data_IF_955313995708
#
_entry.id   IF_955313995708
#
_cell.length_a   1.000
_cell.length_b   1.000
_cell.length_c   1.000
_cell.angle_alpha   90.00
_cell.angle_beta   90.00
_cell.angle_gamma   90.00
#
_symmetry.space_group_name_H-M   'P 1'
#
loop_
_entity.id
_entity.type
_entity.pdbx_description
1 polymer ?
#
# COMPACT_ATOMS: atom_id res chain seq x y z
N UNK A 1 -38.65 61.70 4.62
CA UNK A 1 -40.22 61.07 4.63
C UNK A 1 -40.29 59.81 4.53
N UNK A 2 -40.68 58.46 5.19
CA UNK A 2 -40.80 59.04 6.55
C UNK A 2 -42.03 57.74 7.43
N UNK A 3 -41.42 56.96 8.35
CA UNK A 3 -42.56 56.48 9.24
C UNK A 3 -43.87 55.37 8.47
N UNK A 4 -43.52 54.49 9.77
CA UNK A 4 -44.13 54.05 11.05
C UNK A 4 -45.38 53.62 10.56
N UNK A 5 -46.63 53.31 11.27
CA UNK A 5 -46.05 52.32 12.78
C UNK A 5 -47.73 51.17 12.81
N UNK A 6 -47.25 50.17 13.17
CA UNK A 6 -48.38 49.45 14.49
C UNK A 6 -49.92 49.32 14.58
N UNK A 7 -50.70 48.36 14.36
CA UNK A 7 -51.65 47.86 15.28
C UNK A 7 -52.28 46.75 15.18
N UNK A 8 -52.31 45.63 15.76
CA UNK A 8 -52.68 45.72 17.36
C UNK A 8 -53.73 44.98 17.42
N UNK A 9 -54.23 43.79 18.39
CA UNK A 9 -55.41 43.42 18.63
C UNK A 9 -54.75 42.01 19.50
N UNK A 10 -56.07 42.48 20.76
CA UNK A 10 -55.45 42.05 22.25
C UNK A 10 -56.79 40.74 22.39
N UNK A 11 -56.12 39.62 23.19
CA UNK A 11 -56.74 39.49 24.41
C UNK A 11 -57.60 37.59 23.93
N UNK A 12 -57.30 36.49 24.99
CA UNK A 12 -58.27 36.35 26.03
C UNK A 12 -57.51 35.47 26.40
N UNK A 13 -58.51 35.68 28.26
CA UNK A 13 -58.29 34.62 29.19
C UNK A 13 -58.29 33.45 29.60
N UNK A 14 -57.94 32.38 30.44
CA UNK A 14 -58.61 32.18 31.21
C UNK A 14 -57.52 30.68 31.68
N UNK A 15 -57.16 31.48 32.49
CA UNK A 15 -57.72 29.89 34.00
C UNK A 15 -56.71 28.37 34.21
N UNK A 16 -56.65 27.98 35.01
CA UNK A 16 -55.42 27.28 35.81
C UNK A 16 -55.56 25.72 36.05
N UNK A 17 -54.15 25.20 35.72
CA UNK A 17 -54.01 23.82 36.28
C UNK A 17 -52.58 24.10 36.83
N UNK A 18 -52.84 23.61 38.19
CA UNK A 18 -51.99 23.21 39.48
C UNK A 18 -50.10 22.69 38.43
N UNK A 19 -49.36 23.02 39.02
CA UNK A 19 -48.23 23.19 39.17
C UNK A 19 -47.43 22.62 40.41
N UNK A 20 -47.30 21.36 41.04
CA UNK A 20 -46.48 21.20 42.58
C UNK A 20 -45.34 21.66 42.61
N UNK A 21 -45.09 22.13 43.54
CA UNK A 21 -43.68 22.33 44.14
C UNK A 21 -42.76 21.63 45.43
N UNK A 22 -41.78 21.15 44.36
CA UNK A 22 -40.64 20.77 45.31
C UNK A 22 -39.19 21.16 44.64
N UNK A 23 -38.86 22.33 46.34
CA UNK A 23 -37.70 22.90 46.40
C UNK A 23 -35.97 21.56 46.13
N UNK A 24 -35.58 21.82 45.97
CA UNK A 24 -34.25 21.42 46.04
C UNK A 24 -33.21 22.81 46.08
N UNK A 25 -32.73 22.69 47.36
CA UNK A 25 -31.40 23.66 47.78
C UNK A 25 -30.20 23.68 46.92
N UNK A 26 -29.89 24.58 46.10
CA UNK A 26 -28.21 24.62 45.36
C UNK A 26 -27.21 24.65 46.58
N UNK A 27 -26.64 23.55 46.11
CA UNK A 27 -24.89 23.40 47.05
C UNK A 27 -24.46 23.73 46.43
N UNK A 28 -23.17 24.66 46.01
CA UNK A 28 -22.47 25.13 45.26
C UNK A 28 -21.13 24.21 45.00
N UNK A 29 -21.36 23.19 44.10
CA UNK A 29 -19.75 22.82 43.84
C UNK A 29 -18.81 23.25 42.68
N UNK A 30 -17.62 23.71 43.50
CA UNK A 30 -16.62 23.79 42.33
C UNK A 30 -16.40 22.64 41.04
N UNK A 31 -17.04 22.74 39.78
CA UNK A 31 -16.61 21.73 38.86
C UNK A 31 -15.72 22.97 38.33
N UNK A 32 -14.35 21.89 38.03
CA UNK A 32 -13.53 21.90 37.26
C UNK A 32 -13.68 21.42 35.48
N UNK A 33 -13.96 22.37 34.85
CA UNK A 33 -14.04 22.14 33.30
C UNK A 33 -13.30 21.32 32.97
N UNK A 34 -13.41 19.59 32.87
CA UNK A 34 -12.38 18.90 32.19
C UNK A 34 -11.88 19.23 31.15
N UNK A 35 -10.49 18.81 30.28
CA UNK A 35 -10.53 19.29 28.72
C UNK A 35 -11.56 18.82 28.28
N UNK A 36 -11.95 19.69 27.28
CA UNK A 36 -13.11 19.62 25.83
C UNK A 36 -12.03 17.43 25.12
N UNK A 37 -12.66 16.99 25.08
CA UNK A 37 -12.07 15.91 23.99
C UNK A 37 -11.36 16.49 23.03
N UNK A 38 -10.64 15.72 22.88
CA UNK A 38 -9.77 15.80 21.35
C UNK A 38 -10.64 15.74 20.02
N UNK A 39 -10.58 16.53 19.59
CA UNK A 39 -11.73 15.99 18.02
C UNK A 39 -10.83 14.75 17.57
N UNK A 40 -11.37 13.87 17.44
CA UNK A 40 -11.17 12.68 16.73
C UNK A 40 -10.93 12.83 15.38
N UNK A 41 -9.70 13.07 14.94
CA UNK A 41 -8.89 12.87 13.50
C UNK A 41 -9.23 11.99 13.43
N UNK A 42 -10.07 11.57 12.69
CA UNK A 42 -10.13 10.51 11.25
C UNK A 42 -9.15 10.89 10.48
N UNK A 43 -8.31 10.63 10.50
CA UNK A 43 -6.99 10.50 9.35
C UNK A 43 -7.58 9.87 8.43
N UNK A 44 -7.39 10.41 6.94
CA UNK A 44 -7.61 9.16 6.10
C UNK A 44 -6.86 8.02 6.44
N UNK A 45 -7.31 7.25 6.21
CA UNK A 45 -6.52 5.86 6.08
C UNK A 45 -5.81 5.68 4.97
N UNK A 46 -4.32 5.37 5.30
CA UNK A 46 -3.49 5.25 3.63
C UNK A 46 -3.72 4.34 3.18
N UNK A 47 -4.14 4.29 1.80
CA UNK A 47 -4.84 3.39 1.25
C UNK A 47 -3.79 2.02 1.39
N UNK A 48 -4.16 1.00 1.61
CA UNK A 48 -3.54 -0.37 1.79
C UNK A 48 -2.80 -0.37 0.28
N UNK A 49 -1.67 -0.59 0.28
CA UNK A 49 -0.87 -0.54 -0.48
C UNK A 49 -0.36 -2.10 -0.51
N UNK A 50 -0.54 -2.39 -1.72
CA UNK A 50 0.10 -4.35 -2.41
C UNK A 50 1.20 -3.99 -2.52
N UNK A 51 1.77 -4.14 -1.58
CA UNK A 51 3.46 -4.30 -0.98
C UNK A 51 3.80 -5.40 -2.82
N UNK A 52 4.92 -5.45 -3.03
CA UNK A 52 5.44 -5.97 -4.53
C UNK A 52 6.10 -7.26 -4.10
N UNK A 53 5.54 -8.13 -4.47
CA UNK A 53 6.17 -9.51 -4.53
C UNK A 53 7.16 -9.68 -5.18
N UNK A 54 8.89 -10.07 -4.53
CA UNK A 54 9.58 -10.59 -5.98
C UNK A 54 10.59 -11.93 -5.54
N UNK A 55 10.56 -12.82 -6.73
CA UNK A 55 12.11 -13.53 -6.75
C UNK A 55 12.51 -13.58 -7.96
N UNK A 56 14.12 -14.29 -8.06
CA UNK A 56 15.01 -14.34 -9.04
C UNK A 56 14.98 -14.78 -10.79
N UNK A 57 13.56 -13.78 -11.36
CA UNK A 57 13.53 -13.34 -12.79
C UNK A 57 13.30 -12.01 -13.04
N UNK A 58 14.42 -11.85 -13.59
CA UNK A 58 15.08 -10.02 -13.61
C UNK A 58 14.41 -9.44 -14.48
N UNK A 59 12.75 -9.60 -14.82
CA UNK A 59 12.52 -9.43 -15.97
C UNK A 59 10.89 -8.93 -14.89
N UNK A 60 9.81 -8.03 -16.24
CA UNK A 60 8.94 -7.37 -15.71
C UNK A 60 8.01 -8.64 -16.41
N UNK A 61 6.58 -8.64 -15.42
CA UNK A 61 5.45 -9.43 -16.43
C UNK A 61 5.46 -9.79 -17.50
N UNK A 62 5.36 -10.43 -18.38
CA UNK A 62 5.01 -11.18 -19.77
C UNK A 62 4.07 -12.13 -19.45
N UNK A 63 3.21 -11.69 -19.97
CA UNK A 63 1.85 -12.76 -20.00
C UNK A 63 2.03 -13.27 -21.39
N UNK A 64 2.41 -12.92 -22.24
CA UNK A 64 1.92 -13.23 -24.07
C UNK A 64 3.38 -13.69 -24.43
N UNK A 65 4.23 -13.60 -23.34
CA UNK A 65 6.21 -13.82 -24.11
C UNK A 65 6.92 -13.10 -25.45
N UNK A 66 5.77 -11.79 -25.52
CA UNK A 66 6.55 -11.09 -26.27
C UNK A 66 7.91 -10.24 -26.19
N UNK A 67 8.65 -10.69 -25.15
CA UNK A 67 9.81 -10.06 -24.00
C UNK A 67 9.62 -8.31 -24.30
N UNK A 68 7.88 -7.97 -24.14
CA UNK A 68 7.73 -6.44 -23.58
C UNK A 68 7.08 -6.85 -22.35
N UNK A 69 6.90 -5.71 -21.53
CA UNK A 69 6.18 -5.38 -20.11
C UNK A 69 5.17 -5.32 -20.10
N UNK A 70 4.33 -5.93 -19.46
CA UNK A 70 2.86 -6.17 -19.68
C UNK A 70 2.35 -5.17 -17.91
N UNK A 71 1.27 -4.56 -17.76
CA UNK A 71 1.24 -4.10 -16.90
C UNK A 71 -0.46 -4.42 -16.50
N UNK A 72 -0.56 -4.79 -15.63
CA UNK A 72 -2.01 -5.09 -14.66
C UNK A 72 -2.19 -4.09 -13.64
N UNK A 73 -3.79 -3.59 -14.08
CA UNK A 73 -3.77 -2.68 -12.40
C UNK A 73 -5.83 -3.05 -12.50
N UNK A 74 -5.37 -2.79 -10.87
CA UNK A 74 -6.62 -3.58 -9.93
C UNK A 74 -7.11 -2.22 -9.67
N UNK A 75 -8.09 -2.06 -9.96
CA UNK A 75 -9.74 -0.30 -9.38
C UNK A 75 -10.48 -1.19 -8.67
N UNK A 76 -10.40 -1.32 -7.39
CA UNK A 76 -11.35 -1.55 -6.45
C UNK A 76 -12.66 -0.51 -6.53
N UNK A 77 -13.48 -0.27 -8.08
CA UNK A 77 -14.46 0.25 -8.44
C UNK A 77 -15.77 -0.49 -7.88
N UNK A 78 -17.12 -0.36 -8.14
CA UNK A 78 -18.16 -0.74 -8.34
C UNK A 78 -18.51 -1.31 -9.84
N UNK A 79 -18.63 -2.35 -10.08
CA UNK A 79 -17.73 -3.31 -10.01
C UNK A 79 -16.43 -3.44 -9.62
N UNK A 80 -15.84 -4.25 -9.29
CA UNK A 80 -14.19 -4.17 -9.04
C UNK A 80 -14.16 -4.63 -10.38
N UNK A 81 -12.50 -4.11 -10.95
CA UNK A 81 -12.10 -3.97 -11.93
C UNK A 81 -10.61 -4.42 -12.28
N UNK A 82 -9.99 -5.07 -13.21
CA UNK A 82 -8.79 -5.33 -13.58
C UNK A 82 -8.55 -5.39 -14.77
N UNK A 83 -7.61 -4.01 -15.09
CA UNK A 83 -7.10 -3.43 -16.72
C UNK A 83 -6.00 -4.66 -16.77
N UNK A 84 -5.74 -4.82 -17.55
CA UNK A 84 -4.64 -5.55 -18.02
C UNK A 84 -3.92 -5.11 -19.66
N UNK A 85 -3.01 -4.70 -19.85
CA UNK A 85 -1.83 -3.21 -20.83
C UNK A 85 -0.64 -4.35 -21.00
N UNK A 86 -0.90 -4.84 -22.56
CA UNK A 86 0.17 -5.86 -23.26
C UNK A 86 1.32 -4.46 -23.92
N UNK A 87 2.55 -4.87 -23.61
CA UNK A 87 3.44 -4.60 -24.47
C UNK A 87 3.41 -4.08 -26.04
N UNK A 88 2.35 -5.12 -26.02
CA UNK A 88 2.27 -4.81 -28.19
C UNK A 88 1.02 -3.57 -28.22
N UNK A 89 0.35 -3.02 -27.01
CA UNK A 89 -1.14 -2.10 -27.17
C UNK A 89 -1.98 -3.07 -26.98
N UNK A 90 -2.02 -3.96 -27.22
CA UNK A 90 -2.85 -4.90 -26.54
C UNK A 90 -3.82 -4.51 -25.42
N UNK A 91 -4.77 -5.00 -24.96
CA UNK A 91 -5.50 -4.26 -23.83
C UNK A 91 -6.58 -5.21 -23.29
N UNK A 92 -6.95 -5.73 -22.03
CA UNK A 92 -8.33 -6.16 -21.79
C UNK A 92 -8.44 -6.04 -20.47
N UNK A 93 -9.60 -5.96 -20.00
CA UNK A 93 -10.81 -5.68 -18.81
C UNK A 93 -11.31 -6.47 -18.59
N UNK A 94 -11.14 -7.03 -17.11
CA UNK A 94 -11.90 -8.01 -16.53
C UNK A 94 -12.56 -7.19 -15.31
N UNK A 95 -14.16 -8.14 -15.11
CA UNK A 95 -14.85 -7.43 -14.20
C UNK A 95 -15.15 -8.10 -13.33
N UNK A 96 -15.63 -8.09 -12.32
CA UNK A 96 -15.80 -9.19 -11.29
C UNK A 96 -16.71 -10.49 -11.80
N UNK A 97 -17.79 -9.67 -12.65
CA UNK A 97 -18.99 -10.59 -13.11
C UNK A 97 -18.40 -11.20 -14.08
N UNK A 98 -17.34 -10.86 -14.89
CA UNK A 98 -16.69 -12.35 -15.69
C UNK A 98 -16.34 -13.43 -15.43
N UNK A 99 -15.33 -13.15 -14.46
CA UNK A 99 -15.11 -14.49 -13.20
C UNK A 99 -16.11 -15.23 -12.33
N UNK A 100 -16.85 -14.69 -12.03
CA UNK A 100 -18.02 -15.41 -11.38
C UNK A 100 -18.79 -14.05 -11.10
N UNK A 101 -19.87 -14.73 -11.85
CA UNK A 101 -21.31 -13.93 -12.52
C UNK A 101 -22.22 -13.74 -10.59
N UNK A 102 -22.04 -14.75 -10.14
CA UNK A 102 -22.88 -14.94 -8.63
C UNK A 102 -22.25 -13.59 -7.33
N UNK A 103 -21.22 -12.97 -7.93
CA UNK A 103 -20.92 -12.19 -6.77
C UNK A 103 -20.33 -10.82 -7.62
N UNK A 104 -21.00 -10.31 -8.80
CA UNK A 104 -20.64 -9.21 -9.66
C UNK A 104 -20.97 -8.25 -8.80
N UNK A 105 -21.17 -8.01 -8.06
CA UNK A 105 -21.28 -6.85 -7.12
C UNK A 105 -20.09 -6.50 -6.18
N UNK A 106 -19.28 -7.57 -6.12
CA UNK A 106 -18.00 -7.82 -5.13
C UNK A 106 -16.99 -6.19 -5.90
N UNK A 107 -16.47 -5.65 -4.84
CA UNK A 107 -16.01 -4.28 -5.31
C UNK A 107 -14.56 -4.11 -4.81
N UNK A 108 -13.74 -5.62 -4.22
CA UNK A 108 -12.69 -5.25 -3.57
C UNK A 108 -11.63 -6.49 -4.77
N UNK A 109 -12.28 -6.99 -6.06
CA UNK A 109 -11.78 -7.63 -7.26
C UNK A 109 -10.58 -7.04 -7.27
N UNK A 110 -9.43 -7.77 -7.57
CA UNK A 110 -8.07 -7.13 -8.18
C UNK A 110 -7.86 -5.55 -7.06
N UNK A 111 -8.24 -6.07 -5.18
CA UNK A 111 -7.12 -5.34 -4.67
C UNK A 111 -6.17 -5.48 -4.14
N UNK A 112 -5.51 -7.19 -4.63
CA UNK A 112 -4.14 -7.37 -4.42
C UNK A 112 -3.72 -8.14 -6.14
N UNK A 113 -2.42 -7.46 -6.24
CA UNK A 113 -2.25 -8.74 -7.74
C UNK A 113 -0.52 -8.85 -7.53
N UNK A 114 -0.51 -10.39 -8.06
CA UNK A 114 0.94 -10.86 -7.86
C UNK A 114 0.77 -11.08 -9.42
N UNK A 115 2.09 -10.89 -9.97
CA UNK A 115 1.95 -10.96 -11.29
C UNK A 115 3.76 -11.99 -11.35
N UNK A 116 3.35 -13.74 -11.21
CA UNK A 116 4.66 -14.73 -10.90
C UNK A 116 4.38 -15.34 -12.44
N UNK A 117 5.57 -16.17 -12.75
CA UNK A 117 5.41 -17.27 -13.07
C UNK A 117 5.07 -18.26 -12.41
N UNK A 118 3.74 -18.63 -12.14
CA UNK A 118 4.16 -19.70 -11.34
C UNK A 118 3.99 -21.51 -11.37
N UNK A 119 3.87 -21.82 -12.54
CA UNK A 119 4.07 -23.22 -13.59
C UNK A 119 5.09 -23.67 -14.53
N UNK A 120 5.91 -22.37 -13.85
CA UNK A 120 7.34 -22.66 -14.58
C UNK A 120 7.35 -22.59 -16.06
N UNK A 121 6.54 -22.40 -16.80
CA UNK A 121 5.98 -22.66 -18.31
C UNK A 121 6.91 -21.08 -19.11
N UNK A 122 7.56 -20.36 -18.75
CA UNK A 122 8.11 -19.05 -18.98
C UNK A 122 7.22 -17.92 -19.41
N UNK A 123 5.63 -18.30 -19.33
CA UNK A 123 4.86 -16.95 -19.38
C UNK A 123 4.72 -16.50 -18.15
N UNK A 124 4.16 -15.13 -17.59
CA UNK A 124 3.87 -14.54 -16.53
C UNK A 124 2.42 -15.38 -15.96
N UNK A 125 2.20 -15.25 -15.17
CA UNK A 125 0.75 -15.65 -14.69
C UNK A 125 0.31 -14.79 -13.65
N UNK A 126 -0.99 -14.26 -13.57
CA UNK A 126 -1.70 -13.27 -12.73
C UNK A 126 -2.72 -14.05 -11.50
N UNK A 127 -1.81 -13.63 -10.24
CA UNK A 127 -3.12 -13.65 -9.17
C UNK A 127 -3.58 -12.64 -8.72
N UNK A 128 -5.17 -12.56 -8.70
CA UNK A 128 -6.09 -11.44 -8.34
C UNK A 128 -6.83 -12.03 -6.74
N UNK A 129 -6.58 -10.81 -5.71
CA UNK A 129 -7.54 -11.02 -4.76
C UNK A 129 -8.79 -10.62 -4.79
N UNK A 130 -9.62 -10.90 -4.39
CA UNK A 130 -11.00 -10.45 -4.17
C UNK A 130 -11.42 -10.82 -2.48
N UNK A 131 -11.21 -9.89 -1.51
CA UNK A 131 -11.23 -10.31 0.17
C UNK A 131 -12.58 -9.76 0.54
N UNK A 132 -13.82 -9.63 -0.53
CA UNK A 132 -15.08 -9.44 -0.58
C UNK A 132 -15.44 -9.62 1.09
N UNK A 133 -16.10 -8.94 2.40
CA UNK A 133 -16.61 -8.67 3.49
C UNK A 133 -17.56 -10.11 3.79
N UNK A 134 -18.38 -10.70 2.72
CA UNK A 134 -19.06 -11.62 3.30
C UNK A 134 -19.02 -13.30 2.67
N UNK A 135 -17.89 -13.41 1.65
CA UNK A 135 -17.41 -14.59 1.51
C UNK A 135 -15.96 -15.37 1.94
N UNK A 136 -15.30 -14.21 2.74
CA UNK A 136 -14.04 -14.75 2.87
C UNK A 136 -13.10 -14.13 1.24
N UNK A 137 -11.96 -14.98 1.67
CA UNK A 137 -10.68 -14.87 0.70
C UNK A 137 -10.77 -15.59 -0.07
N UNK A 138 -11.48 -14.79 -1.47
CA UNK A 138 -11.11 -15.41 -3.10
C UNK A 138 -10.25 -14.58 -3.76
N UNK A 139 -9.17 -16.25 -4.13
CA UNK A 139 -8.15 -15.53 -5.18
C UNK A 139 -8.62 -16.34 -6.86
N UNK A 140 -8.16 -15.63 -7.77
CA UNK A 140 -8.20 -16.04 -8.80
C UNK A 140 -7.01 -15.61 -9.53
N UNK A 141 -6.93 -16.96 -9.94
CA UNK A 141 -5.60 -17.59 -10.66
C UNK A 141 -5.37 -17.54 -12.13
N UNK A 142 -5.18 -16.89 -12.99
CA UNK A 142 -5.35 -16.97 -14.79
C UNK A 142 -4.08 -16.95 -14.87
N UNK A 143 -3.57 -17.94 -15.67
CA UNK A 143 -2.13 -18.58 -16.43
C UNK A 143 -1.66 -17.83 -17.53
N UNK A 144 -0.92 -17.45 -17.89
CA UNK A 144 0.40 -16.56 -19.40
C UNK A 144 -0.05 -17.48 -19.97
N UNK A 145 0.51 -17.21 -21.28
CA UNK A 145 0.72 -17.99 -22.73
C UNK A 145 0.61 -17.46 -23.78
N UNK A 146 0.84 -18.30 -25.03
CA UNK A 146 1.28 -17.43 -26.16
C UNK A 146 -0.33 -16.46 -26.79
N UNK A 147 -0.75 -16.49 -26.25
CA UNK A 147 -2.46 -15.73 -26.42
C UNK A 147 -2.46 -14.24 -25.40
N UNK A 148 -1.45 -14.68 -24.23
CA UNK A 148 -1.66 -13.38 -22.88
C UNK A 148 -2.83 -14.42 -22.31
N UNK A 149 -2.88 -13.64 -20.66
CA UNK A 149 -3.93 -14.20 -19.96
C UNK A 149 -4.56 -14.84 -20.52
N UNK A 150 -4.96 -16.59 -19.61
CA UNK A 150 -6.66 -17.36 -19.93
C UNK A 150 -7.35 -17.19 -18.69
N UNK A 151 -8.31 -15.58 -19.92
CA UNK A 151 -9.48 -15.06 -19.17
C UNK A 151 -10.81 -16.28 -18.48
N UNK A 152 -10.55 -17.13 -19.43
CA UNK A 152 -12.30 -17.93 -19.96
C UNK A 152 -11.73 -19.54 -18.52
N UNK A 153 -10.34 -19.65 -18.03
CA UNK A 153 -10.44 -20.90 -17.08
C UNK A 153 -9.77 -20.60 -15.77
N UNK A 154 -10.52 -19.12 -15.47
CA UNK A 154 -9.39 -19.34 -13.83
C UNK A 154 -9.79 -19.95 -12.87
N UNK A 155 -8.32 -20.56 -12.18
CA UNK A 155 -8.36 -21.23 -11.06
C UNK A 155 -9.18 -20.41 -9.85
N UNK A 156 -9.87 -20.75 -8.91
CA UNK A 156 -10.27 -20.04 -7.88
C UNK A 156 -9.96 -20.83 -6.85
N UNK A 157 -9.88 -19.93 -5.58
CA UNK A 157 -9.09 -20.60 -4.22
C UNK A 157 -10.22 -19.78 -3.13
N UNK A 158 -10.60 -20.61 -2.97
CA UNK A 158 -11.47 -19.61 -0.88
C UNK A 158 -10.62 -20.54 -0.27
N UNK A 159 -11.28 -19.14 0.68
CA UNK A 159 -10.99 -19.38 2.15
C UNK A 159 -11.95 -19.11 3.22
N UNK A 160 -12.05 -19.75 4.29
CA UNK A 160 -12.90 -18.49 5.22
C UNK A 160 -12.31 -17.98 5.92
N UNK A 161 -12.18 -16.62 5.76
CA UNK A 161 -10.97 -15.79 6.16
C UNK A 161 -11.17 -14.33 6.07
N UNK A 162 -12.52 -13.58 6.09
CA UNK A 162 -12.92 -12.15 5.61
C UNK A 162 -12.28 -11.56 6.07
N UNK A 163 -11.78 -10.58 5.29
CA UNK A 163 -10.69 -9.39 5.51
C UNK A 163 -9.41 -10.39 5.03
N UNK A 164 -8.64 -11.03 5.20
CA UNK A 164 -7.46 -11.58 4.25
C UNK A 164 -7.43 -11.11 2.60
N UNK A 165 -6.43 -10.96 2.44
CA UNK A 165 -6.64 -10.88 0.70
C UNK A 165 -5.54 -9.09 0.39
N UNK A 166 -5.64 -8.49 1.34
CA UNK A 166 -4.90 -7.22 1.14
C UNK A 166 -3.57 -7.11 0.82
N UNK A 167 -3.24 -8.22 0.92
CA UNK A 167 -1.65 -8.27 0.44
C UNK A 167 -1.29 -9.72 -0.32
N UNK A 168 -0.38 -9.91 -1.06
CA UNK A 168 0.14 -10.52 -2.02
C UNK A 168 1.71 -11.30 -2.08
N UNK A 169 1.96 -12.05 -1.83
CA UNK A 169 3.80 -12.90 -2.04
C UNK A 169 3.90 -13.61 -2.72
N UNK A 170 5.30 -14.39 -3.30
CA UNK A 170 5.58 -15.19 -3.56
C UNK A 170 6.76 -15.32 -3.06
N UNK A 171 7.05 -16.30 -2.10
CA UNK A 171 8.38 -17.26 -1.61
C UNK A 171 8.55 -18.67 -3.05
N UNK A 172 9.83 -17.59 -3.92
CA UNK A 172 10.16 -18.78 -4.79
C UNK A 172 10.84 -19.72 -4.85
N UNK A 173 11.58 -19.83 -3.44
CA UNK A 173 12.13 -21.51 -3.02
C UNK A 173 12.54 -21.66 -1.53
N UNK A 174 12.46 -23.06 -1.21
CA UNK A 174 12.94 -24.10 -2.42
C UNK A 174 12.04 -24.57 -2.99
N UNK A 175 10.72 -24.39 -3.13
CA UNK A 175 9.22 -24.69 -3.46
C UNK A 175 8.72 -23.29 -3.32
N UNK A 176 7.86 -23.15 -4.43
CA UNK A 176 6.97 -21.73 -4.35
C UNK A 176 5.83 -21.88 -3.50
N UNK A 177 5.78 -20.75 -2.49
CA UNK A 177 4.65 -20.26 -1.35
C UNK A 177 3.82 -19.32 -1.82
N UNK A 178 2.65 -19.16 -1.88
CA UNK A 178 1.62 -18.32 -2.34
C UNK A 178 1.39 -17.71 -0.80
N UNK A 179 1.60 -16.54 -0.67
CA UNK A 179 1.33 -16.20 0.67
C UNK A 179 0.77 -15.10 0.50
N UNK A 180 -0.50 -15.04 1.51
CA UNK A 180 -1.45 -14.03 1.66
C UNK A 180 -2.07 -13.34 2.95
N UNK A 181 -1.89 -11.57 3.14
CA UNK A 181 -2.32 -11.54 4.33
C UNK A 181 -3.71 -12.08 4.46
N UNK A 182 -3.56 -11.83 5.52
CA UNK A 182 -4.99 -12.93 6.87
C UNK A 182 -5.51 -11.66 7.54
N UNK A 183 -6.63 -12.01 7.81
CA UNK A 183 -7.08 -11.06 8.72
C UNK A 183 -6.63 -11.81 10.16
N UNK A 184 -7.07 -11.46 10.97
CA UNK A 184 -6.21 -11.35 12.66
C UNK A 184 -4.97 -11.82 12.88
N UNK A 185 -3.84 -11.10 12.20
CA UNK A 185 -2.49 -11.21 12.79
C UNK A 185 -2.10 -12.46 12.04
N UNK A 186 -2.71 -12.55 11.02
CA UNK A 186 -2.12 -13.93 9.96
C UNK A 186 -1.91 -14.05 8.75
N UNK A 187 -0.52 -14.48 8.43
CA UNK A 187 -0.70 -14.62 6.65
C UNK A 187 -1.13 -16.19 6.22
N UNK A 188 -1.73 -16.50 5.29
CA UNK A 188 -2.76 -17.45 4.57
C UNK A 188 -1.22 -18.11 3.77
N UNK A 189 -0.92 -18.86 3.57
CA UNK A 189 0.25 -20.24 2.64
C UNK A 189 -0.66 -21.27 1.72
N UNK A 190 -0.19 -20.76 1.08
CA UNK A 190 -0.70 -22.09 -0.17
C UNK A 190 0.76 -22.69 -1.30
N UNK A 191 1.61 -23.89 -0.83
CA UNK A 191 2.56 -24.09 -1.64
C UNK A 191 2.00 -24.23 -2.83
N UNK A 192 2.59 -24.11 -4.10
CA UNK A 192 2.37 -23.78 -5.36
C UNK A 192 2.86 -25.89 -5.69
N UNK A 193 2.26 -26.07 -6.71
CA UNK A 193 2.72 -27.62 -7.17
C UNK A 193 3.58 -27.34 -8.39
N UNK A 194 4.17 -28.40 -8.76
CA UNK A 194 5.21 -28.63 -9.99
C UNK A 194 4.18 -27.98 -11.05
N UNK A 195 2.52 -28.18 -11.11
CA UNK A 195 1.81 -27.88 -12.28
C UNK A 195 1.53 -26.44 -12.35
N UNK A 196 2.27 -25.39 -11.52
CA UNK A 196 1.76 -24.20 -10.74
C UNK A 196 0.03 -23.97 -10.35
N UNK A 197 -0.23 -25.23 -9.83
CA UNK A 197 -1.02 -25.20 -8.78
C UNK A 197 -0.97 -25.02 -7.66
N UNK A 198 -2.18 -24.25 -6.84
CA UNK A 198 -1.82 -24.10 -5.03
C UNK A 198 -2.71 -25.56 -5.04
N UNK A 199 -1.64 -25.88 -3.87
CA UNK A 199 -1.71 -27.47 -3.15
C UNK A 199 -2.75 -27.40 -2.37
N UNK A 200 -2.58 -28.05 -1.16
CA UNK A 200 -3.27 -28.26 -0.08
C UNK A 200 -3.12 -26.92 0.56
N UNK A 201 -4.17 -26.28 1.14
CA UNK A 201 -4.21 -25.56 2.20
C UNK A 201 -5.19 -24.47 2.02
N UNK A 202 -5.35 -23.51 2.91
CA UNK A 202 -3.97 -22.73 3.50
C UNK A 202 -3.89 -23.30 5.05
N UNK A 203 -2.32 -23.16 4.84
CA UNK A 203 -1.47 -23.08 6.47
C UNK A 203 -1.38 -21.28 6.69
N UNK A 204 -1.65 -21.20 8.42
CA UNK A 204 -1.49 -20.04 8.68
C UNK A 204 -0.09 -20.15 9.78
N UNK A 205 0.72 -18.68 8.74
CA UNK A 205 1.49 -18.43 10.01
C UNK A 205 1.18 -17.24 10.58
N UNK A 206 1.73 -17.43 12.20
CA UNK A 206 1.50 -16.34 12.64
C UNK A 206 2.91 -16.00 13.70
N UNK A 207 3.47 -15.01 14.31
CA UNK A 207 4.42 -14.85 15.35
C UNK A 207 4.28 -16.40 16.09
N UNK A 208 3.38 -16.41 16.97
CA UNK A 208 3.47 -17.73 17.58
C UNK A 208 3.69 -19.00 16.93
N UNK A 209 3.28 -19.09 15.94
CA UNK A 209 3.61 -20.49 15.30
C UNK A 209 5.03 -20.12 14.27
N UNK A 210 5.63 -19.32 14.77
CA UNK A 210 7.06 -18.81 14.06
C UNK A 210 8.17 -19.24 15.26
N UNK A 211 7.25 -18.96 16.42
CA UNK A 211 8.16 -19.49 17.64
C UNK A 211 8.35 -18.06 18.65
N UNK A 212 8.08 -16.84 17.63
CA UNK A 212 7.94 -15.70 18.45
C UNK A 212 6.83 -15.38 19.33
N UNK A 213 6.98 -13.96 20.04
CA UNK A 213 5.95 -13.88 20.80
C UNK A 213 4.59 -13.78 20.34
N UNK A 214 3.56 -13.84 20.96
CA UNK A 214 2.36 -13.57 20.26
C UNK A 214 2.37 -12.46 19.92
N UNK A 215 1.63 -12.05 19.15
CA UNK A 215 1.55 -10.59 17.82
C UNK A 215 0.50 -9.81 19.15
N UNK A 216 0.90 -8.66 19.89
CA UNK A 216 0.00 -7.45 19.84
C UNK A 216 -1.61 -7.13 19.65
N UNK A 217 -2.43 -7.36 19.95
CA UNK A 217 -3.55 -7.48 19.40
C UNK A 217 -3.60 -5.53 18.58
N UNK A 218 -3.99 -6.12 17.58
CA UNK A 218 -3.78 -4.58 16.60
C UNK A 218 -2.96 -4.42 16.05
N UNK A 219 -1.65 -5.72 16.16
CA UNK A 219 -0.57 -5.69 15.56
C UNK A 219 -0.66 -5.36 14.08
N UNK A 220 -1.76 -5.77 13.32
CA UNK A 220 -1.71 -6.09 12.10
C UNK A 220 -0.68 -7.01 11.21
N UNK A 221 -0.18 -7.97 12.20
CA UNK A 221 0.52 -8.85 10.94
C UNK A 221 0.28 -9.60 9.60
N UNK A 222 0.34 -9.11 8.63
CA UNK A 222 0.11 -9.56 7.17
C UNK A 222 -0.39 -8.41 6.56
N UNK A 223 -0.34 -7.44 7.05
CA UNK A 223 -0.93 -6.02 6.38
C UNK A 223 0.03 -5.55 5.20
N UNK A 224 1.12 -6.25 5.04
CA UNK A 224 2.24 -5.86 3.87
C UNK A 224 2.76 -7.14 3.69
N UNK A 225 3.15 -7.58 2.36
CA UNK A 225 4.06 -8.76 2.43
C UNK A 225 4.73 -8.25 0.90
N UNK A 226 6.39 -8.86 1.15
CA UNK A 226 7.33 -9.06 0.35
C UNK A 226 8.31 -10.19 0.46
N UNK A 227 8.71 -10.66 -0.32
CA UNK A 227 9.86 -11.37 -0.79
C UNK A 227 11.29 -11.25 -1.86
N UNK A 228 12.17 -12.07 -1.35
CA UNK A 228 13.13 -12.12 -2.13
C UNK A 228 13.49 -13.94 -2.03
N UNK A 229 13.59 -14.55 -2.99
CA UNK A 229 14.06 -15.85 -3.03
C UNK A 229 13.14 -16.33 -2.17
N UNK A 230 13.89 -17.35 -0.80
CA UNK A 230 13.11 -18.24 0.31
C UNK A 230 12.78 -17.15 1.50
N UNK A 231 13.19 -15.98 1.15
CA UNK A 231 12.46 -14.57 2.18
C UNK A 231 11.34 -14.22 2.36
N UNK A 232 10.16 -14.47 3.53
CA UNK A 232 8.82 -13.75 3.17
C UNK A 232 9.31 -12.80 4.07
N UNK A 233 8.89 -11.20 3.78
CA UNK A 233 8.91 -10.37 4.77
C UNK A 233 7.39 -10.00 4.84
N UNK A 234 7.21 -9.92 6.37
CA UNK A 234 5.81 -9.98 6.64
C UNK A 234 5.50 -8.53 7.61
N UNK A 235 5.01 -7.16 7.21
CA UNK A 235 4.53 -6.50 8.23
C UNK A 235 3.56 -6.16 9.39
N UNK A 236 3.79 -5.43 10.29
CA UNK A 236 2.79 -5.66 11.49
C UNK A 236 2.79 -3.77 12.31
N UNK A 237 2.55 -3.32 10.83
CA UNK A 237 3.07 -1.46 11.50
C UNK A 237 1.88 -1.40 12.39
N UNK A 238 0.84 -1.80 13.20
CA UNK A 238 0.04 -1.88 14.53
C UNK A 238 1.10 -2.08 15.82
N UNK A 239 2.23 -2.58 15.82
CA UNK A 239 2.81 -3.36 16.66
C UNK A 239 3.10 -2.35 17.49
N UNK A 240 3.01 -2.75 18.68
CA UNK A 240 3.69 -2.09 20.09
C UNK A 240 4.98 -2.28 20.05
N UNK A 241 5.87 -1.77 20.71
CA UNK A 241 7.13 -1.32 20.85
C UNK A 241 7.48 -0.33 22.02
N UNK A 242 8.17 -1.30 23.23
CA UNK A 242 8.28 -0.83 24.09
C UNK A 242 7.81 0.47 24.95
N UNK A 243 5.87 -0.23 24.73
CA UNK A 243 5.14 0.94 25.22
C UNK A 243 4.52 2.04 24.45
N UNK A 244 5.36 1.68 22.73
CA UNK A 244 5.06 2.62 21.70
C UNK A 244 4.05 2.06 21.03
N UNK A 245 2.70 2.40 21.05
CA UNK A 245 1.49 2.18 20.16
C UNK A 245 2.18 2.34 18.92
N UNK A 246 1.73 1.69 17.66
CA UNK A 246 1.83 1.20 16.06
C UNK A 246 3.27 1.81 15.98
N UNK A 247 4.26 1.72 16.61
CA UNK A 247 5.36 1.75 16.72
C UNK A 247 5.90 0.84 15.06
N UNK A 248 4.70 -0.53 15.21
CA UNK A 248 5.27 -1.48 13.89
C UNK A 248 6.82 -1.91 14.19
N UNK A 249 6.42 -3.36 13.59
CA UNK A 249 7.33 -4.42 13.15
C UNK A 249 7.36 -4.67 11.71
N UNK A 250 8.03 -5.55 10.96
CA UNK A 250 8.83 -6.10 10.63
C UNK A 250 9.30 -7.74 10.65
N UNK A 251 8.02 -9.14 10.21
CA UNK A 251 8.82 -10.43 10.81
C UNK A 251 9.77 -10.88 9.22
N UNK A 252 11.17 -11.37 9.42
CA UNK A 252 11.77 -11.94 8.46
C UNK A 252 11.91 -13.61 8.40
N UNK A 253 11.12 -14.03 7.44
CA UNK A 253 10.70 -15.61 7.46
C UNK A 253 11.55 -16.51 7.18
N UNK A 254 12.13 -17.20 6.88
CA UNK A 254 12.93 -17.93 5.85
C UNK A 254 12.76 -19.90 5.49
N UNK A 255 11.94 -19.52 4.10
CA UNK A 255 11.18 -20.95 4.25
C UNK A 255 12.67 -21.75 3.50
N UNK A 256 14.19 -21.68 3.74
CA UNK A 256 14.61 -22.51 3.26
C UNK A 256 15.09 -23.57 4.66
N UNK A 257 14.52 -22.91 5.69
CA UNK A 257 15.18 -23.23 7.05
C UNK A 257 13.64 -25.08 7.23
N UNK A 258 13.59 -25.64 7.95
CA UNK A 258 12.94 -26.53 8.02
C UNK A 258 13.52 -27.06 9.86
N UNK A 259 12.74 -26.23 11.10
CA UNK A 259 11.42 -26.00 11.11
C UNK A 259 11.51 -24.55 10.38
N UNK A 260 10.84 -23.72 10.26
CA UNK A 260 11.04 -21.98 9.60
C UNK A 260 11.70 -21.38 10.69
N UNK A 261 12.49 -20.36 10.22
CA UNK A 261 13.16 -19.71 11.07
C UNK A 261 12.37 -18.08 10.99
N UNK A 262 12.37 -17.76 12.05
CA UNK A 262 11.90 -15.88 11.69
C UNK A 262 12.41 -15.23 12.76
N UNK A 263 12.81 -14.07 12.50
CA UNK A 263 12.75 -13.09 13.53
C UNK A 263 12.20 -11.70 13.13
N UNK A 264 12.44 -11.02 14.50
CA UNK A 264 11.21 -9.66 14.40
C UNK A 264 12.02 -8.79 14.48
N UNK A 265 12.28 -7.66 13.20
CA UNK A 265 13.15 -6.11 13.48
C UNK A 265 11.97 -5.03 13.96
N UNK A 266 12.29 -4.46 14.46
CA UNK A 266 12.06 -2.57 14.60
C UNK A 266 12.96 -1.84 14.67
N UNK A 267 12.53 -0.83 15.07
CA UNK A 267 13.69 0.46 15.22
C UNK A 267 14.16 0.30 16.13
N UNK A 268 13.59 0.21 17.72
CA UNK A 268 14.58 0.14 18.69
C UNK A 268 15.45 -1.63 18.51
N UNK A 269 15.56 -2.39 17.22
CA UNK A 269 16.72 -3.37 16.81
C UNK A 269 17.60 -2.51 16.62
N UNK A 270 18.67 -3.49 17.40
CA UNK A 270 19.88 -2.85 17.48
C UNK A 270 20.66 -2.54 15.93
N UNK A 271 21.38 -1.79 15.47
CA UNK A 271 21.68 -1.38 14.25
C UNK A 271 20.74 -0.78 13.17
N UNK A 272 19.21 -1.15 13.87
CA UNK A 272 18.03 -0.47 12.86
C UNK A 272 18.15 1.30 13.04
N UNK A 273 18.46 1.92 11.77
CA UNK A 273 18.36 3.79 12.84
C UNK A 273 16.88 4.28 13.30
N UNK A 274 16.86 5.04 13.75
CA UNK A 274 16.38 5.76 14.62
C UNK A 274 15.77 4.73 16.24
N UNK A 275 14.49 5.45 16.90
CA UNK A 275 13.94 4.79 17.82
C UNK A 275 12.94 4.74 17.61
N UNK A 276 12.05 3.35 18.31
CA UNK A 276 10.52 3.54 17.76
C UNK A 276 9.98 4.06 18.42
N UNK A 277 8.77 4.94 17.96
CA UNK A 277 7.93 6.05 18.84
C UNK A 277 6.43 5.77 18.48
N UNK A 278 5.75 6.50 18.90
CA UNK A 278 3.97 6.50 18.68
C UNK A 278 3.55 6.64 17.59
N UNK A 279 3.12 5.27 16.59
CA UNK A 279 2.56 5.79 15.40
C UNK A 279 3.37 5.84 14.06
N UNK A 280 4.81 5.55 14.20
CA UNK A 280 5.93 5.76 13.33
C UNK A 280 4.89 4.75 12.07
N UNK A 281 4.73 3.25 12.44
CA UNK A 281 4.60 2.20 12.04
C UNK A 281 5.21 1.66 10.87
N UNK A 282 6.31 1.40 11.42
CA UNK A 282 7.49 0.44 10.92
C UNK A 282 6.65 -1.17 9.49
N UNK A 283 7.22 -0.98 8.48
CA UNK A 283 6.21 -2.02 8.25
C UNK A 283 5.09 -1.65 7.47
N UNK A 284 4.93 -0.37 7.46
CA UNK A 284 3.60 0.06 6.53
C UNK A 284 3.42 -0.32 4.91
N UNK A 285 4.54 -0.21 4.74
CA UNK A 285 5.35 -0.36 3.09
C UNK A 285 6.30 -2.02 2.88
N UNK A 286 6.37 -2.66 1.93
CA UNK A 286 7.67 -3.48 1.83
C UNK A 286 7.88 -3.45 0.28
N UNK A 287 9.15 -3.49 0.13
CA UNK A 287 9.68 -3.86 -0.92
C UNK A 287 10.73 -4.69 -0.83
N UNK A 288 10.87 -5.85 -1.70
CA UNK A 288 12.10 -6.74 -1.44
C UNK A 288 12.48 -6.90 -2.86
N UNK A 289 14.12 -6.79 -3.44
CA UNK A 289 14.50 -7.44 -4.44
C UNK A 289 16.05 -6.89 -4.22
N UNK A 290 16.38 -7.50 -5.62
CA UNK A 290 17.99 -7.43 -5.91
C UNK A 290 19.20 -7.35 -4.66
N UNK A 291 18.82 -8.04 -3.51
CA UNK A 291 19.41 -7.77 -2.44
C UNK A 291 19.23 -7.06 -1.36
N UNK A 292 18.21 -6.02 -1.31
CA UNK A 292 17.60 -5.42 -0.26
C UNK A 292 16.18 -5.97 -0.26
N UNK A 293 16.18 -5.30 0.78
CA UNK A 293 14.53 -4.88 1.61
C UNK A 293 14.48 -3.82 1.98
N UNK A 294 13.65 -2.65 1.79
CA UNK A 294 12.76 -1.80 1.77
C UNK A 294 11.94 -1.64 2.69
N UNK A 295 11.82 -0.88 4.00
CA UNK A 295 10.84 -0.80 4.66
C UNK A 295 9.98 0.39 5.10
N UNK A 296 8.82 0.37 4.84
CA UNK A 296 7.98 2.42 4.77
C UNK A 296 7.65 2.45 6.18
N UNK A 297 8.03 3.76 6.65
CA UNK A 297 7.73 4.13 8.17
C UNK A 297 7.00 6.08 7.92
N UNK A 298 5.97 5.71 7.72
CA UNK A 298 5.09 6.79 7.19
C UNK A 298 4.80 7.82 8.02
N UNK A 299 4.45 7.31 9.33
CA UNK A 299 4.23 7.75 10.09
C UNK A 299 5.19 8.37 11.06
N UNK A 300 6.93 8.59 10.71
CA UNK A 300 8.07 9.31 11.33
C UNK A 300 7.92 10.26 11.43
N UNK A 301 8.43 11.19 12.65
CA UNK A 301 8.56 12.54 12.80
C UNK A 301 10.06 12.62 11.82
N UNK A 302 10.14 14.01 11.01
CA UNK A 302 11.37 14.68 10.60
C UNK A 302 11.58 15.77 10.76
N UNK A 303 12.84 16.16 11.30
CA UNK A 303 13.43 17.43 10.85
C UNK A 303 13.17 18.33 9.85
N UNK A 304 12.92 19.37 9.43
CA UNK A 304 12.74 20.46 8.60
C UNK A 304 14.38 20.67 8.47
N UNK A 305 14.61 21.72 7.20
CA UNK A 305 16.16 22.38 7.11
C UNK A 305 16.45 23.16 8.35
N UNK A 306 15.34 24.12 8.98
CA UNK A 306 15.72 24.69 10.24
C UNK A 306 15.45 24.07 11.76
N UNK A 307 15.71 22.92 11.28
CA UNK A 307 16.21 22.07 12.61
C UNK A 307 14.32 21.65 13.44
N UNK A 308 13.52 21.92 12.46
CA UNK A 308 12.19 22.01 13.43
C UNK A 308 11.15 20.24 13.31
N UNK A 309 10.92 19.93 13.90
CA UNK A 309 10.08 18.50 14.17
C UNK A 309 9.06 19.07 13.26
N UNK A 310 8.76 17.97 12.20
CA UNK A 310 7.93 17.96 11.12
C UNK A 310 7.16 16.36 11.67
N UNK A 311 5.54 16.19 12.04
CA UNK A 311 5.38 15.28 13.05
C UNK A 311 4.84 14.38 11.54
N UNK A 312 5.21 12.99 11.37
CA UNK A 312 4.63 11.82 10.34
C UNK A 312 4.95 12.38 9.32
N UNK A 313 6.11 13.21 8.99
CA UNK A 313 6.73 13.49 7.28
C UNK A 313 6.52 12.19 6.66
N UNK A 314 7.28 10.98 7.55
CA UNK A 314 7.49 9.62 6.82
C UNK A 314 9.16 9.69 6.95
N UNK A 315 9.56 8.58 6.57
CA UNK A 315 10.83 7.65 6.05
C UNK A 315 10.85 6.69 5.32
N UNK A 316 11.48 6.01 4.77
CA UNK A 316 12.13 4.56 4.57
C UNK A 316 13.25 4.01 5.26
N UNK A 317 13.57 2.75 5.64
CA UNK A 317 14.99 2.30 5.98
C UNK A 317 14.99 1.01 4.87
N UNK A 318 16.40 0.61 4.79
CA UNK A 318 17.22 -0.32 3.64
C UNK A 318 18.02 -0.36 4.00
N UNK A 319 17.43 -2.22 4.25
CA UNK A 319 18.36 -3.05 4.57
C UNK A 319 19.07 -3.93 3.04
N UNK A 320 20.51 -4.01 3.49
CA UNK A 320 20.95 -4.84 2.76
C UNK A 320 20.89 -5.90 2.79
N UNK A 321 20.71 -7.11 2.15
CA UNK A 321 20.43 -8.34 2.48
C UNK A 321 22.11 -9.25 2.00
N UNK A 322 22.09 -10.28 2.91
CA UNK A 322 23.35 -11.20 2.39
C UNK A 322 23.30 -12.74 3.10
N UNK A 323 22.70 -13.55 2.00
CA UNK A 323 22.30 -14.60 2.36
C UNK A 323 21.02 -14.80 2.96
N UNK A 324 20.23 -14.32 2.51
CA UNK A 324 19.28 -13.89 3.25
C UNK A 324 18.88 -13.00 4.72
N UNK A 325 20.38 -12.33 5.20
CA UNK A 325 20.27 -11.63 6.37
C UNK A 325 20.41 -10.28 6.37
N UNK A 326 20.03 -9.67 7.19
CA UNK A 326 20.60 -7.83 7.12
C UNK A 326 22.08 -7.67 7.38
N UNK A 327 22.90 -7.41 6.67
CA UNK A 327 24.46 -7.43 6.75
C UNK A 327 24.20 -5.38 6.78
N UNK A 328 23.14 -4.86 6.29
CA UNK A 328 23.34 -3.06 6.84
C UNK A 328 21.93 -2.46 6.61
N UNK A 329 21.74 -1.26 7.30
CA UNK A 329 20.90 -0.78 7.43
C UNK A 329 21.03 0.87 7.30
N UNK A 330 19.59 1.61 6.63
CA UNK A 330 20.28 2.86 6.78
C UNK A 330 19.32 3.51 5.70
N UNK A 331 18.75 4.53 7.37
CA UNK A 331 17.21 5.15 7.03
C UNK A 331 17.64 6.54 5.65
N UNK A 332 16.11 6.69 5.10
CA UNK A 332 16.35 7.29 4.23
C UNK A 332 14.56 8.35 4.42
N UNK A 333 15.12 9.63 3.78
CA UNK A 333 14.15 11.01 3.93
C UNK A 333 13.97 12.08 2.66
N UNK A 334 12.97 12.46 2.50
CA UNK A 334 12.71 13.75 1.56
C UNK A 334 14.23 14.94 2.15
N UNK A 335 15.30 14.64 2.91
CA UNK A 335 16.40 15.71 2.73
C UNK A 335 17.41 15.05 1.66
N UNK A 336 17.39 14.31 1.65
CA UNK A 336 18.27 13.53 0.35
C UNK A 336 17.57 13.95 -1.02
N UNK A 337 16.80 14.26 -1.33
CA UNK A 337 16.07 14.55 -2.32
C UNK A 337 15.64 15.83 -2.81
N UNK A 338 15.20 16.48 -3.96
CA UNK A 338 14.59 18.19 -4.02
C UNK A 338 13.00 17.75 -3.20
N UNK A 339 13.07 18.28 -2.21
CA UNK A 339 10.98 18.43 -1.30
C UNK A 339 11.81 19.31 -0.16
N UNK A 340 10.65 19.73 0.25
CA UNK A 340 10.29 20.54 1.75
C UNK A 340 9.76 19.22 2.78
N UNK A 341 10.48 19.30 4.17
CA UNK A 341 10.18 18.32 5.02
C UNK A 341 8.77 19.11 5.44
N UNK A 342 7.55 18.46 5.15
CA UNK A 342 6.26 18.57 5.84
C UNK A 342 5.31 17.87 6.74
N UNK A 343 4.67 18.49 8.09
CA UNK A 343 3.69 17.59 8.78
C UNK A 343 3.03 16.57 7.65
N UNK A 344 2.58 15.45 7.88
CA UNK A 344 1.80 14.40 6.99
C UNK A 344 2.56 14.23 5.88
N UNK A 345 2.93 14.30 5.35
CA UNK A 345 3.58 14.17 3.89
C UNK A 345 3.34 12.16 3.56
N UNK A 346 3.68 11.61 4.97
CA UNK A 346 3.40 10.13 4.59
C UNK A 346 4.42 9.83 3.40
N UNK A 347 5.82 10.20 3.61
CA UNK A 347 6.78 9.55 2.53
C UNK A 347 6.74 8.26 2.95
N UNK A 348 7.62 7.21 2.30
CA UNK A 348 7.48 5.37 2.54
C UNK A 348 5.96 4.97 2.38
N UNK A 349 4.84 5.82 2.45
CA UNK A 349 3.61 5.12 2.35
C UNK A 349 3.05 3.77 1.42
N UNK A 350 4.11 3.98 -0.03
CA UNK A 350 4.24 3.23 -1.36
C UNK A 350 5.49 2.94 -1.41
N UNK A 351 5.60 1.87 -1.60
CA UNK A 351 7.10 1.22 -1.76
C UNK A 351 7.28 0.18 -2.87
N UNK A 352 8.23 0.48 -4.24
CA UNK A 352 8.70 -0.31 -5.52
C UNK A 352 10.38 -0.41 -5.69
N UNK A 353 10.34 -1.48 -5.76
CA UNK A 353 12.05 -1.93 -6.07
C UNK A 353 12.11 -1.45 -7.52
N UNK A 354 13.04 -0.55 -7.82
CA UNK A 354 13.33 -0.34 -9.28
C UNK A 354 14.74 0.15 -9.62
N UNK A 355 15.16 0.48 -10.37
CA UNK A 355 16.44 0.65 -10.66
C UNK A 355 16.43 2.13 -11.57
N UNK A 356 17.16 3.07 -10.67
CA UNK A 356 17.08 4.32 -11.57
C UNK A 356 18.27 4.66 -12.70
N UNK A 357 19.30 3.31 -12.45
CA UNK A 357 20.03 3.78 -13.67
C UNK A 357 20.52 2.48 -13.38
N UNK A 358 21.79 2.11 -14.41
CA UNK A 358 22.00 0.39 -14.85
C UNK A 358 23.20 0.31 -13.70
N UNK A 359 22.63 -1.19 -13.39
CA UNK A 359 23.55 -2.03 -12.49
C UNK A 359 23.49 -1.02 -10.83
N UNK A 360 22.11 -0.73 -10.66
CA UNK A 360 21.58 0.63 -9.38
C UNK A 360 20.67 -0.20 -8.92
N UNK A 361 20.37 -0.92 -7.90
CA UNK A 361 19.19 -0.99 -6.93
C UNK A 361 18.59 0.04 -6.37
N UNK A 362 17.80 0.58 -6.89
CA UNK A 362 17.02 1.83 -6.02
C UNK A 362 15.24 1.35 -5.48
N UNK A 363 14.41 2.37 -5.18
CA UNK A 363 13.41 2.27 -4.89
C UNK A 363 12.83 3.28 -4.93
N UNK A 364 11.38 3.05 -5.74
CA UNK A 364 10.75 4.57 -5.85
C UNK A 364 9.45 4.06 -4.71
N UNK A 365 9.75 5.42 -4.19
CA UNK A 365 9.02 5.97 -2.89
C UNK A 365 7.65 6.81 -2.91
N UNK A 366 6.23 6.87 -2.50
CA UNK A 366 5.05 7.50 -2.68
C UNK A 366 5.21 7.82 -1.32
N UNK A 367 4.67 9.60 -1.60
CA UNK A 367 4.35 10.30 -0.41
C UNK A 367 2.78 10.75 -1.03
N UNK A 368 1.94 10.41 -0.62
CA UNK A 368 0.73 10.43 -1.53
C UNK A 368 -0.12 11.87 -0.67
N UNK A 369 0.13 12.24 0.37
CA UNK A 369 -0.21 13.50 1.37
C UNK A 369 0.47 14.90 0.87
N UNK A 370 1.32 14.64 0.22
CA UNK A 370 2.61 15.39 0.04
C UNK A 370 1.84 16.23 -0.81
N UNK A 371 2.09 17.77 0.08
CA UNK A 371 1.87 19.19 -0.66
C UNK A 371 2.97 19.65 -2.01
N UNK A 372 1.86 19.95 -2.71
CA UNK A 372 2.65 20.73 -4.34
C UNK A 372 2.58 22.09 -4.11
N UNK A 373 3.27 23.05 -3.08
CA UNK A 373 2.83 24.65 -2.98
C UNK A 373 1.89 24.44 -2.21
N UNK A 374 0.15 24.84 -2.73
CA UNK A 374 -0.74 25.47 -1.82
C UNK A 374 -1.32 23.99 -2.23
N UNK A 375 -1.35 22.94 -2.77
CA UNK A 375 -1.92 22.32 -2.85
C UNK A 375 -1.88 21.39 -1.95
N UNK A 376 -2.64 20.56 -0.89
CA UNK A 376 -2.68 19.86 -0.09
C UNK A 376 -2.86 18.40 -0.53
N UNK A 377 -2.05 17.83 -1.00
CA UNK A 377 -2.37 15.47 -0.74
C UNK A 377 -2.43 15.82 -2.60
N UNK A 378 -1.75 17.19 -3.31
CA UNK A 378 -1.39 16.52 -5.07
C UNK A 378 -0.84 15.23 -4.78
N UNK A 379 0.52 14.81 -3.84
CA UNK A 379 1.71 13.88 -3.73
C UNK A 379 2.78 13.67 -4.95
N UNK A 380 3.23 13.12 -4.28
CA UNK A 380 4.67 12.82 -4.98
C UNK A 380 5.03 11.69 -5.24
N UNK A 381 6.05 11.43 -5.71
CA UNK A 381 7.32 10.01 -5.82
C UNK A 381 8.75 10.58 -5.89
N UNK A 382 9.31 9.67 -4.68
CA UNK A 382 10.49 9.15 -5.16
C UNK A 382 11.26 8.34 -5.90
N UNK A 383 12.34 8.45 -6.73
CA UNK A 383 13.33 7.29 -7.32
C UNK A 383 14.59 7.59 -6.35
N UNK A 384 14.89 6.88 -5.44
CA UNK A 384 15.94 6.49 -4.09
C UNK A 384 16.78 5.57 -4.74
N UNK A 385 18.14 5.72 -5.01
CA UNK A 385 19.13 5.13 -5.09
C UNK A 385 19.42 4.38 -3.75
N UNK A 386 20.12 2.94 -4.07
CA UNK A 386 20.10 2.14 -2.60
C UNK A 386 21.90 2.08 -2.56
N UNK A 387 22.11 2.08 -1.17
CA UNK A 387 23.55 2.40 -0.87
C UNK A 387 24.49 3.28 -1.30
N UNK A 388 25.96 2.78 -1.75
CA UNK A 388 26.83 4.20 -2.43
C UNK A 388 26.38 4.17 -3.46
N UNK A 389 25.31 4.52 -3.83
CA UNK A 389 24.73 5.22 -5.24
C UNK A 389 24.64 6.57 -5.92
N UNK A 390 26.07 6.98 -5.15
CA UNK A 390 25.39 8.78 -5.63
C UNK A 390 25.36 9.43 -7.19
N UNK A 391 25.93 8.60 -8.19
CA UNK A 391 26.01 8.37 -9.84
C UNK A 391 24.58 8.27 -10.33
N UNK A 392 23.73 7.88 -9.60
CA UNK A 392 22.69 7.88 -10.53
C UNK A 392 21.87 9.05 -10.05
N UNK A 393 22.00 9.67 -8.65
CA UNK A 393 21.05 10.95 -8.70
C UNK A 393 19.20 10.12 -8.10
N UNK A 394 18.86 11.30 -7.33
CA UNK A 394 17.74 11.11 -6.91
C UNK A 394 16.64 12.07 -8.08
N UNK A 395 15.53 11.15 -7.85
CA UNK A 395 14.49 11.91 -8.96
C UNK A 395 13.14 12.16 -8.03
N UNK A 396 12.95 13.22 -7.78
CA UNK A 396 11.53 13.75 -7.56
C UNK A 396 10.38 14.14 -8.86
N UNK A 397 9.25 13.27 -8.43
CA UNK A 397 8.15 13.52 -9.64
C UNK A 397 6.80 14.13 -9.10
N UNK A 398 6.17 15.17 -9.40
CA UNK A 398 4.80 15.39 -9.42
C UNK A 398 4.21 16.13 -10.04
N UNK A 399 2.92 16.51 -9.88
CA UNK A 399 2.15 16.93 -11.13
C UNK A 399 2.80 18.63 -11.01
N UNK A 400 3.01 18.96 -12.43
CA UNK A 400 3.86 20.28 -12.36
C UNK A 400 5.35 19.75 -12.26
N UNK A 401 6.01 18.63 -12.03
CA UNK A 401 7.39 18.51 -12.69
C UNK A 401 7.47 16.70 -12.63
N UNK A 402 7.86 16.65 -14.01
CA UNK A 402 7.92 15.29 -14.45
C UNK A 402 6.53 14.61 -14.55
N UNK A 403 5.76 14.85 -14.19
CA UNK A 403 4.19 14.10 -14.09
C UNK A 403 3.11 14.83 -15.23
N UNK A 404 2.15 16.09 -14.50
CA UNK A 404 0.87 16.40 -15.52
C UNK A 404 1.69 17.51 -15.41
N UNK A 405 1.13 18.73 -16.21
CA UNK A 405 1.44 19.96 -16.60
C UNK A 405 0.90 20.86 -15.43
N UNK A 406 0.36 20.74 -14.20
CA UNK A 406 -0.24 21.37 -13.20
C UNK A 406 -1.02 20.18 -12.30
N UNK A 407 -0.32 20.49 -10.84
CA UNK A 407 -1.03 20.00 -9.40
C UNK A 407 -2.09 20.54 -9.37
N UNK A 408 -3.08 19.31 -8.85
CA UNK A 408 -4.15 19.49 -7.94
C UNK A 408 -4.33 19.40 -6.56
N UNK A 409 -4.79 19.86 -6.32
CA UNK A 409 -5.34 19.20 -4.12
C UNK A 409 -6.18 17.43 -4.31
N UNK A 410 -5.98 16.56 -3.73
CA UNK A 410 -6.70 15.56 -3.27
C UNK A 410 -6.50 14.77 -5.05
N UNK A 411 -5.23 15.19 -5.42
CA UNK A 411 -4.55 14.18 -6.64
C UNK A 411 -3.93 13.04 -6.34
N UNK A 412 -3.30 12.92 -4.99
CA UNK A 412 -2.45 11.79 -4.13
C UNK A 412 -2.00 10.73 -5.34
N UNK A 413 -0.72 11.58 -6.43
CA UNK A 413 0.31 11.18 -6.67
C UNK A 413 1.08 10.07 -5.55
N UNK A 414 1.25 8.73 -6.52
CA UNK A 414 2.31 8.05 -5.23
C UNK A 414 1.45 7.10 -4.47
N UNK A 415 0.27 7.01 -4.35
CA UNK A 415 -1.01 6.27 -3.79
C UNK A 415 -0.74 4.90 -4.22
N UNK A 416 -0.24 5.06 -5.13
CA UNK A 416 0.69 2.94 -5.16
C UNK A 416 1.92 3.45 -6.51
N UNK A 417 2.37 2.40 -6.21
CA UNK A 417 3.36 2.51 -7.10
C UNK A 417 4.11 1.23 -7.49
N UNK A 418 4.85 1.26 -8.62
CA UNK A 418 5.64 -0.21 -9.09
C UNK A 418 6.69 0.88 -10.16
N UNK A 419 7.33 -0.57 -11.05
CA UNK A 419 8.08 -0.13 -11.84
C UNK A 419 7.82 -1.87 -12.68
N UNK A 420 8.67 -1.47 -14.36
CA UNK A 420 8.78 -2.24 -15.02
C UNK A 420 10.02 -2.87 -15.50
N UNK A 421 10.70 -3.98 -14.91
CA UNK A 421 12.09 -4.21 -15.65
C UNK A 421 11.92 -4.91 -17.11
N UNK A 422 12.57 -3.90 -17.77
CA UNK A 422 12.62 -3.60 -19.10
C UNK A 422 14.27 -3.35 -19.69
N UNK A 423 14.88 -4.15 -20.06
CA UNK A 423 16.24 -4.22 -20.29
C UNK A 423 17.29 -3.91 -19.35
N UNK A 424 18.28 -3.02 -19.57
CA UNK A 424 19.22 -3.15 -18.66
C UNK A 424 19.57 -1.70 -17.84
N UNK A 425 19.00 -0.06 -18.65
CA UNK A 425 19.41 0.56 -18.47
C UNK A 425 19.00 1.22 -17.19
N UNK A 426 17.39 0.94 -17.00
CA UNK A 426 16.78 1.39 -15.91
C UNK A 426 15.58 1.32 -15.96
N UNK A 427 14.50 0.86 -14.40
CA UNK A 427 13.31 0.60 -14.95
C UNK A 427 12.27 1.22 -15.45
N UNK A 428 11.03 0.89 -15.75
CA UNK A 428 9.82 1.78 -16.56
C UNK A 428 9.11 2.30 -15.15
N UNK A 429 8.96 3.11 -14.62
CA UNK A 429 8.04 3.70 -13.21
C UNK A 429 6.40 3.55 -13.48
N UNK A 430 6.14 2.81 -12.46
CA UNK A 430 4.33 2.75 -13.07
C UNK A 430 4.04 3.93 -11.44
N UNK A 431 3.08 4.76 -12.16
CA UNK A 431 3.01 5.92 -10.92
C UNK A 431 1.29 6.24 -11.13
N UNK A 432 0.94 5.34 -9.50
CA UNK A 432 -0.91 5.93 -9.73
C UNK A 432 -0.81 6.65 -9.13
N UNK A 433 -2.42 7.85 -9.45
CA UNK A 433 -2.67 8.86 -8.49
C UNK A 433 -4.26 8.63 -8.30
N UNK A 434 -4.40 7.96 -7.36
CA UNK A 434 -5.72 8.26 -6.52
C UNK A 434 -7.14 8.78 -7.35
N UNK A 435 -6.73 9.91 -6.90
CA UNK A 435 -7.59 11.39 -7.08
C UNK A 435 -8.76 11.34 -6.04
N UNK A 436 -9.44 11.46 -6.25
CA UNK A 436 -10.61 11.92 -5.16
C UNK A 436 -12.03 12.22 -5.74
N UNK A 437 -12.84 11.42 -6.42
CA UNK A 437 -13.88 11.38 -7.28
C UNK A 437 -14.99 12.05 -7.19
N UNK A 438 -15.25 11.87 -5.22
CA UNK A 438 -16.27 13.32 -4.96
C UNK A 438 -16.29 14.13 -4.95
N UNK A 439 -14.92 14.95 -4.92
CA UNK A 439 -14.34 16.47 -5.15
C UNK A 439 -13.77 16.69 -6.86
N UNK A 440 -14.53 15.35 -7.69
CA UNK A 440 -14.43 15.65 -9.01
C UNK A 440 -13.21 15.74 -9.09
N UNK A 441 -11.53 14.91 -8.45
CA UNK A 441 -10.60 14.49 -9.33
C UNK A 441 -10.54 13.81 -9.49
N UNK A 442 -10.45 12.75 -10.93
CA UNK A 442 -10.23 11.74 -11.61
C UNK A 442 -8.43 11.34 -11.26
N UNK A 443 -9.19 9.87 -10.74
CA UNK A 443 -8.00 9.00 -10.88
C UNK A 443 -7.31 8.52 -11.74
N UNK A 444 -5.67 8.37 -12.07
CA UNK A 444 -4.53 7.99 -13.30
C UNK A 444 -3.77 6.91 -12.80
N UNK A 445 -3.18 6.53 -13.75
CA UNK A 445 -1.94 5.40 -13.74
C UNK A 445 -0.92 6.15 -14.79
N UNK A 446 0.14 6.25 -14.69
CA UNK A 446 0.85 6.85 -15.24
C UNK A 446 2.29 5.67 -16.14
N UNK A 447 2.64 5.79 -16.46
CA UNK A 447 4.20 4.96 -16.79
C UNK A 447 5.28 6.40 -17.43
N UNK A 448 6.29 6.18 -16.34
CA UNK A 448 7.64 6.91 -16.93
C UNK A 448 8.69 6.27 -17.72
N UNK A 449 9.29 6.07 -18.74
CA UNK A 449 10.44 5.29 -19.04
C UNK A 449 11.83 5.75 -18.77
N UNK A 450 12.55 5.32 -18.22
CA UNK A 450 14.21 5.74 -18.31
C UNK A 450 14.60 6.41 -19.32
N UNK A 451 15.42 7.77 -19.84
CA UNK A 451 15.92 8.24 -18.90
C UNK A 451 14.74 9.12 -17.79
N UNK A 452 13.61 8.86 -17.73
CA UNK A 452 12.39 9.88 -17.01
C UNK A 452 12.29 11.20 -17.46
N UNK A 453 13.33 11.47 -18.78
CA UNK A 453 12.80 13.55 -18.83
C UNK A 453 12.06 13.52 -20.09
N UNK A 454 11.29 12.69 -20.40
CA UNK A 454 10.24 12.27 -21.84
C UNK A 454 8.83 12.53 -20.83
N UNK A 455 7.58 13.05 -21.26
CA UNK A 455 6.19 13.31 -20.28
C UNK A 455 5.93 11.70 -20.18
N UNK A 456 4.96 11.43 -19.07
CA UNK A 456 4.42 10.22 -18.93
C UNK A 456 3.64 10.24 -19.52
N UNK A 457 3.17 8.57 -19.80
CA UNK A 457 2.16 8.03 -20.84
C UNK A 457 1.07 7.40 -19.68
N UNK A 458 -0.19 8.42 -19.96
CA UNK A 458 -1.63 8.26 -19.18
C UNK A 458 -1.93 6.63 -19.66
N UNK A 459 -1.56 5.41 -18.73
CA UNK A 459 -1.90 4.14 -19.22
C UNK A 459 -3.78 3.54 -19.01
N UNK A 460 -4.20 4.46 -17.32
CA UNK A 460 -5.44 4.54 -17.42
C UNK A 460 -5.75 5.37 -16.77
N UNK A 461 -6.99 6.97 -17.20
CA UNK A 461 -7.46 8.21 -16.82
C UNK A 461 -8.89 7.82 -16.62
N UNK A 462 -9.15 8.85 -16.20
CA UNK A 462 -10.79 8.89 -15.66
C UNK A 462 -11.02 7.68 -14.75
N UNK A 463 -10.22 7.26 -13.52
CA UNK A 463 -10.68 6.52 -12.95
C UNK A 463 -11.68 7.12 -11.82
N UNK A 464 -12.70 6.61 -11.13
CA UNK A 464 -13.55 7.14 -10.02
C UNK A 464 -13.36 5.71 -9.24
N UNK A 465 -12.28 6.40 -8.28
CA UNK A 465 -11.94 5.41 -7.19
C UNK A 465 -12.20 6.74 -5.68
N UNK A 466 -13.58 5.47 -5.23
CA UNK A 466 -14.21 6.64 -4.07
C UNK A 466 -12.99 6.63 -2.79
N UNK A 467 -13.48 7.23 -1.85
CA UNK A 467 -12.10 7.49 -0.56
C UNK A 467 -11.60 6.25 -0.05
N UNK A 468 -12.17 5.25 0.44
CA UNK A 468 -12.12 3.91 0.92
C UNK A 468 -11.29 2.89 -0.11
N UNK A 469 -11.16 3.11 -1.34
CA UNK A 469 -10.92 2.44 -2.26
C UNK A 469 -9.51 2.71 -2.59
N UNK A 470 -8.47 1.37 -3.21
CA UNK A 470 -7.18 1.60 -3.52
C UNK A 470 -7.31 1.40 -4.89
N UNK A 471 -6.08 1.76 -5.49
CA UNK A 471 -5.06 1.26 -7.24
C UNK A 471 -4.16 0.08 -6.44
N UNK A 472 -4.57 -1.29 -7.02
CA UNK A 472 -3.80 -1.90 -6.86
C UNK A 472 -2.85 -1.87 -8.58
N UNK A 473 -1.06 -2.07 -8.28
CA UNK A 473 -0.66 -2.34 -9.36
C UNK A 473 0.31 -3.95 -9.01
N UNK A 474 0.16 -4.51 -10.62
CA UNK A 474 1.43 -5.73 -10.59
C UNK A 474 2.98 -5.55 -10.20
N UNK A 475 3.06 -6.31 -9.59
CA UNK A 475 4.57 -5.77 -8.76
C UNK A 475 5.99 -5.96 -10.01
N UNK A 476 7.51 -5.26 -9.74
CA UNK A 476 8.04 -5.31 -10.31
C UNK A 476 8.87 -6.29 -11.34
N UNK A 477 8.82 -7.17 -10.73
CA UNK A 477 9.38 -8.64 -11.20
C UNK A 477 8.13 -9.59 -11.96
N UNK A 478 7.89 -10.03 -12.96
CA UNK A 478 7.13 -11.48 -13.24
C UNK A 478 8.13 -12.86 -12.91
#
# INVERSE_FOLDING_TARGET
MGRAATAGFAGRRRGPGVLGLAVAVVVGGCTTAGPAPAPVVTTPVAPATSAAPTARTGAAPDFDGDGGADLVVGTGTRPGRVGIRYANGASADLERQDVDPAHADSADFGQALLARDLNGDGYTDLVISDPGVELGLTLFLLYGGPGGLDLAGPVTLTSDSPGAGHALALVAAPTPVLAVGGANEAVLTWPIGEDGRPGAGPATLDPSSLGLPAPAPGGRFGTSLASDGSLLVVGAPGETVNGARQAGAVYLVDFAKDPLQAQRVTEDTPGVPDDAQAQDRFGAALAADDGWLVVGVPGEDRKDESGHNQPRTGMIVGFGLSGGTIASAQAYDQRWAPGTVEAGDGFGSSLAMARPCKDTAGVLVGAWAEAVGARAQAGAVWLVPLGDAAACGYVRLHDGDGLAERARAGTAVGSAVSALRVGAAGDTLVIAAQGDSEEGVPGRVLTLDYPYTDPPVEVLKDLAVAEERTIALSPPGG
#
